data_IF_890820398091
#
_entry.id   IF_890820398091
#
_cell.length_a   1.000
_cell.length_b   1.000
_cell.length_c   1.000
_cell.angle_alpha   90.00
_cell.angle_beta   90.00
_cell.angle_gamma   90.00
#
_symmetry.space_group_name_H-M   'P 1'
#
loop_
_entity.id
_entity.type
_entity.pdbx_description
1 polymer ?
#
# COMPACT_ATOMS: atom_id res chain seq x y z
N UNK A 1 -6.30 18.64 33.07
CA UNK A 1 -4.68 18.40 32.69
C UNK A 1 -4.59 18.12 31.16
N UNK A 2 -4.06 19.09 30.52
CA UNK A 2 -4.39 19.61 28.97
C UNK A 2 -3.76 18.36 28.27
N UNK A 3 -4.27 17.59 27.07
CA UNK A 3 -3.71 16.53 26.60
C UNK A 3 -3.11 18.09 25.44
N UNK A 4 -1.55 18.03 25.23
CA UNK A 4 -0.96 18.67 24.06
C UNK A 4 -1.22 17.87 22.52
N UNK A 5 -2.30 17.98 22.49
CA UNK A 5 -2.61 17.34 20.67
C UNK A 5 -1.14 17.41 20.42
N UNK A 6 -0.29 17.01 20.06
CA UNK A 6 1.08 17.61 18.49
C UNK A 6 0.50 17.48 17.10
N UNK A 7 -0.07 18.75 17.36
CA UNK A 7 -0.19 19.53 15.92
C UNK A 7 0.41 19.42 15.32
N UNK A 8 0.50 18.67 13.66
CA UNK A 8 1.09 18.78 12.98
C UNK A 8 1.23 20.32 12.33
N UNK A 9 2.41 20.94 12.20
CA UNK A 9 2.31 22.34 11.56
C UNK A 9 1.41 22.12 10.12
N UNK A 10 0.94 23.24 10.15
CA UNK A 10 0.35 23.44 8.31
C UNK A 10 1.75 23.17 7.13
N UNK A 11 1.71 22.63 6.19
CA UNK A 11 2.44 22.76 5.49
C UNK A 11 3.45 21.94 5.69
N UNK A 12 3.23 20.99 6.01
CA UNK A 12 4.83 19.74 6.57
C UNK A 12 4.61 18.72 5.62
N UNK A 13 5.59 18.52 4.81
CA UNK A 13 5.95 17.29 3.98
C UNK A 13 5.28 16.32 4.75
N UNK A 14 4.88 15.25 3.76
CA UNK A 14 4.96 13.80 4.84
C UNK A 14 4.84 12.49 3.21
N UNK A 15 5.29 11.17 3.80
CA UNK A 15 5.54 10.71 3.12
C UNK A 15 4.43 9.38 3.14
N UNK A 16 3.33 9.27 2.30
CA UNK A 16 1.88 8.02 2.67
C UNK A 16 2.04 7.41 1.77
N UNK A 17 1.33 6.17 1.64
CA UNK A 17 0.77 5.15 0.85
C UNK A 17 -0.12 4.86 0.73
N UNK A 18 -1.10 4.77 -0.32
CA UNK A 18 -2.41 5.03 -0.84
C UNK A 18 -2.54 3.26 -1.50
N UNK A 19 -3.86 3.00 -1.14
CA UNK A 19 -4.14 1.78 -1.56
C UNK A 19 -5.84 1.83 -2.10
N UNK A 20 -5.94 1.65 -3.37
CA UNK A 20 -7.60 1.80 -3.36
C UNK A 20 -7.95 0.13 -2.78
N UNK A 21 -9.47 0.32 -2.82
CA UNK A 21 -9.79 -1.09 -2.01
C UNK A 21 -9.74 -2.87 -3.00
N UNK A 22 -9.96 -2.24 -4.39
CA UNK A 22 -10.06 -3.66 -4.74
C UNK A 22 -8.58 -3.31 -5.02
N UNK A 23 -7.44 -2.99 -5.24
CA UNK A 23 -6.29 -2.91 -5.20
C UNK A 23 -5.04 -4.02 -3.62
N UNK A 24 -4.03 -4.90 -4.48
CA UNK A 24 -2.88 -5.11 -3.61
C UNK A 24 -2.25 -4.66 -3.90
N UNK A 25 -1.98 -3.51 -4.11
CA UNK A 25 -0.38 -2.64 -4.76
C UNK A 25 -0.50 -1.42 -4.44
N UNK A 26 0.52 -1.22 -3.21
CA UNK A 26 0.49 0.65 -2.76
C UNK A 26 0.99 0.99 -3.72
N UNK A 27 0.33 2.15 -3.87
CA UNK A 27 1.44 3.48 -4.50
C UNK A 27 2.08 4.59 -3.30
N UNK A 28 3.46 4.44 -3.51
CA UNK A 28 3.99 5.66 -2.97
C UNK A 28 3.54 6.90 -3.29
N UNK A 29 3.60 8.07 -2.36
CA UNK A 29 3.55 9.32 -2.93
C UNK A 29 4.17 10.44 -1.81
N UNK A 30 5.55 10.05 -1.93
CA UNK A 30 6.81 10.75 -1.48
C UNK A 30 6.58 11.99 -0.92
N UNK A 31 5.83 12.98 -2.16
CA UNK A 31 5.53 14.57 -2.48
C UNK A 31 4.17 15.25 -1.84
N UNK A 32 3.51 14.48 -0.74
CA UNK A 32 2.65 14.61 0.16
C UNK A 32 2.74 15.66 1.11
N UNK A 33 1.90 16.89 1.14
CA UNK A 33 1.98 18.01 2.05
C UNK A 33 0.70 17.67 2.79
N UNK A 34 0.93 17.85 3.94
CA UNK A 34 -0.29 18.19 4.78
C UNK A 34 -0.61 19.39 5.16
N UNK A 35 -2.06 20.01 4.56
CA UNK A 35 -2.50 21.04 4.80
C UNK A 35 -3.74 21.10 5.90
N UNK A 36 -3.20 21.70 6.88
CA UNK A 36 -4.52 21.84 8.44
C UNK A 36 -5.26 23.04 8.15
N UNK A 37 -5.54 23.92 7.13
CA UNK A 37 -6.47 24.57 6.30
C UNK A 37 -7.33 23.80 5.01
N UNK A 38 -7.35 22.84 4.75
CA UNK A 38 -7.85 22.13 3.57
C UNK A 38 -9.03 21.30 4.55
N UNK A 39 -10.42 21.03 4.02
CA UNK A 39 -11.38 20.51 4.68
C UNK A 39 -11.46 19.25 3.63
N UNK A 40 -10.51 19.07 2.99
CA UNK A 40 -10.67 17.73 2.00
C UNK A 40 -9.66 17.75 1.43
N UNK A 41 -9.08 15.98 1.69
CA UNK A 41 -7.78 15.64 0.98
C UNK A 41 -8.17 16.17 -0.83
N UNK A 42 -6.64 16.07 -1.24
CA UNK A 42 -6.77 16.49 -2.72
C UNK A 42 -5.63 15.49 -3.23
N UNK A 43 -5.71 14.81 -4.56
CA UNK A 43 -4.58 14.29 -4.76
C UNK A 43 -4.52 14.62 -6.35
N UNK A 44 -3.31 14.43 -6.87
CA UNK A 44 -2.84 14.59 -8.08
C UNK A 44 -4.00 13.65 -9.33
N UNK A 45 -4.35 13.86 -10.53
CA UNK A 45 -5.03 13.09 -11.44
C UNK A 45 -3.70 12.31 -11.78
N UNK A 46 -2.49 12.64 -12.25
CA UNK A 46 -1.68 11.55 -11.88
C UNK A 46 -1.47 10.20 -11.22
N UNK A 47 -1.51 10.68 -10.19
CA UNK A 47 -1.42 9.86 -9.10
C UNK A 47 -2.62 8.58 -8.84
N UNK A 48 -3.68 9.86 -8.86
CA UNK A 48 -5.24 8.79 -8.95
C UNK A 48 -5.11 7.41 -9.61
N UNK A 49 -4.62 8.30 -11.13
CA UNK A 49 -4.53 7.05 -12.17
C UNK A 49 -3.98 5.97 -11.62
N UNK A 50 -2.37 6.26 -11.18
CA UNK A 50 -1.66 5.02 -10.65
C UNK A 50 -2.16 3.81 -9.65
N UNK A 51 -2.69 4.31 -8.43
CA UNK A 51 -3.66 3.74 -7.95
C UNK A 51 -4.58 2.34 -8.35
N UNK A 52 -5.22 2.57 -10.24
CA UNK A 52 -6.03 1.91 -10.08
C UNK A 52 -7.45 1.77 -9.91
N UNK A 53 -7.88 2.64 -9.02
CA UNK A 53 -8.99 2.77 -7.99
C UNK A 53 -9.61 3.57 -9.06
N UNK A 54 -11.45 2.90 -8.54
CA UNK A 54 -12.43 3.42 -9.65
C UNK A 54 -12.62 5.09 -9.40
N UNK A 55 -12.27 5.52 -9.78
CA UNK A 55 -12.60 7.67 -10.11
C UNK A 55 -14.26 8.00 -10.32
N UNK A 56 -14.61 8.52 -9.42
CA UNK A 56 -15.85 8.65 -9.48
C UNK A 56 -16.50 10.38 -9.63
N UNK A 57 -16.79 10.30 -10.82
CA UNK A 57 -17.30 11.77 -11.36
C UNK A 57 -18.31 12.51 -10.22
N UNK A 58 -17.77 13.89 -10.14
CA UNK A 58 -18.42 14.68 -9.06
C UNK A 58 -18.83 16.16 -9.55
N UNK A 59 -19.84 16.77 -8.72
CA UNK A 59 -19.75 18.11 -9.04
C UNK A 59 -18.29 18.77 -8.89
N UNK A 60 -18.47 19.87 -10.01
CA UNK A 60 -17.32 20.61 -9.66
C UNK A 60 -17.10 21.50 -8.58
N UNK A 61 -16.06 21.43 -7.53
CA UNK A 61 -15.63 21.36 -6.20
C UNK A 61 -14.50 22.36 -6.29
N UNK A 62 -13.93 23.53 -5.60
CA UNK A 62 -13.20 24.36 -5.46
C UNK A 62 -12.48 24.26 -3.99
N UNK A 63 -11.10 24.36 -4.18
CA UNK A 63 -10.50 24.85 -2.69
C UNK A 63 -9.49 25.37 -2.73
N UNK A 64 -9.07 25.86 -1.84
CA UNK A 64 -8.14 26.86 -1.55
C UNK A 64 -7.28 25.91 -0.61
N UNK A 65 -6.16 26.60 -0.69
CA UNK A 65 -4.60 26.08 0.08
C UNK A 65 -4.12 26.98 1.48
N UNK A 66 -3.92 26.58 2.49
CA UNK A 66 -3.07 27.49 3.19
C UNK A 66 -2.33 28.64 2.66
N UNK A 67 -1.64 28.63 1.12
CA UNK A 67 -1.46 29.38 0.62
C UNK A 67 -2.07 30.39 -0.63
N UNK A 68 -3.52 29.99 -0.30
CA UNK A 68 -4.52 30.95 -0.88
C UNK A 68 -4.91 30.58 -2.78
N UNK A 69 -3.93 29.59 -2.65
CA UNK A 69 -3.89 28.65 -4.28
C UNK A 69 -5.26 27.53 -4.49
N UNK A 70 -6.19 28.46 -5.67
CA UNK A 70 -7.32 27.41 -5.68
C UNK A 70 -7.27 25.93 -6.53
N UNK A 71 -7.46 24.86 -5.91
CA UNK A 71 -8.04 23.93 -7.21
C UNK A 71 -8.83 23.56 -7.25
N UNK A 72 -9.27 23.30 -8.58
CA UNK A 72 -10.54 22.68 -8.87
C UNK A 72 -10.25 20.97 -8.85
N UNK A 73 -11.72 20.58 -8.83
CA UNK A 73 -12.11 18.74 -8.72
C UNK A 73 -13.42 18.44 -9.34
N UNK A 74 -13.87 17.40 -10.47
CA UNK A 74 -14.58 16.97 -10.75
C UNK A 74 -14.72 15.62 -10.51
N UNK A 75 -14.13 15.22 -9.87
CA UNK A 75 -14.17 13.58 -9.05
C UNK A 75 -13.36 13.20 -8.23
N UNK A 76 -13.58 12.61 -7.83
CA UNK A 76 -13.08 11.49 -6.26
C UNK A 76 -12.79 10.17 -6.24
N UNK A 77 -11.77 9.82 -5.64
CA UNK A 77 -11.10 8.56 -5.22
C UNK A 77 -11.56 8.43 -3.96
N UNK A 78 -11.77 7.21 -3.52
CA UNK A 78 -11.53 6.77 -2.21
C UNK A 78 -10.59 5.85 -1.90
N UNK A 79 -9.66 5.74 -0.81
CA UNK A 79 -8.22 5.40 -0.92
C UNK A 79 -8.39 5.40 0.77
N UNK A 80 -7.47 3.80 1.18
CA UNK A 80 -6.96 3.70 2.33
C UNK A 80 -5.68 4.22 2.01
N UNK A 81 -5.22 4.26 3.06
CA UNK A 81 -3.37 5.12 3.38
C UNK A 81 -3.29 5.11 4.44
N UNK A 82 -1.14 5.01 4.61
CA UNK A 82 -1.11 5.23 6.11
C UNK A 82 0.75 5.93 5.69
N UNK A 83 0.96 6.18 6.82
CA UNK A 83 2.10 6.71 6.97
C UNK A 83 2.92 5.66 6.78
N UNK A 84 4.44 6.25 5.67
CA UNK A 84 5.61 5.27 5.66
C UNK A 84 5.98 4.95 6.84
N UNK A 85 6.15 4.75 7.92
CA UNK A 85 6.81 4.80 8.90
C UNK A 85 5.59 4.65 10.27
N UNK A 86 4.32 4.51 10.13
CA UNK A 86 2.77 4.25 10.80
C UNK A 86 2.35 2.51 10.37
N UNK A 87 1.88 2.35 11.46
CA UNK A 87 1.12 1.05 11.44
C UNK A 87 -1.17 1.26 10.98
N UNK A 88 -1.22 2.68 11.37
CA UNK A 88 -2.35 3.18 11.18
C UNK A 88 -2.81 3.05 9.66
N UNK A 89 -3.56 2.87 9.55
CA UNK A 89 -4.50 2.95 8.61
C UNK A 89 -5.83 4.28 7.93
N UNK A 90 -6.10 4.38 7.19
CA UNK A 90 -7.04 5.49 7.40
C UNK A 90 -7.81 5.43 6.45
N UNK A 91 -8.94 5.51 6.20
CA UNK A 91 -10.01 5.46 4.88
C UNK A 91 -10.14 7.28 4.87
N UNK A 92 -10.16 7.35 3.74
CA UNK A 92 -10.41 8.92 2.66
C UNK A 92 -10.87 8.63 1.55
N UNK A 93 -11.33 10.07 1.32
CA UNK A 93 -12.02 10.36 0.07
C UNK A 93 -11.34 11.66 -0.68
N UNK A 94 -10.45 11.50 -1.46
CA UNK A 94 -9.39 12.52 -2.27
C UNK A 94 -10.14 12.74 -2.90
N UNK A 95 -10.27 14.33 -3.23
CA UNK A 95 -10.76 14.80 -4.58
C UNK A 95 -9.33 15.07 -5.81
N UNK A 96 -10.07 14.74 -6.71
CA UNK A 96 -8.75 14.04 -8.07
C UNK A 96 -8.70 15.66 -8.81
N UNK A 97 -7.01 15.94 -8.65
CA UNK A 97 -7.66 17.86 -9.37
C UNK A 97 -6.21 17.16 -10.35
N UNK A 98 -6.71 17.87 -11.59
CA UNK A 98 -5.82 18.21 -12.66
C UNK A 98 -4.69 19.38 -12.26
N UNK A 99 -3.76 19.09 -12.02
CA UNK A 99 -2.85 19.72 -11.82
C UNK A 99 -1.84 20.02 -13.25
N UNK A 100 -2.30 20.96 -14.04
CA UNK A 100 -1.17 21.47 -15.08
C UNK A 100 0.13 21.29 -14.76
N UNK A 101 1.15 20.81 -15.16
CA UNK A 101 2.83 20.76 -15.05
C UNK A 101 3.05 22.55 -15.22
N UNK A 102 2.18 23.96 -15.56
CA UNK A 102 2.43 25.25 -15.95
C UNK A 102 1.93 26.39 -14.91
N UNK A 103 1.12 25.63 -13.87
CA UNK A 103 0.79 26.29 -12.75
C UNK A 103 1.82 27.21 -12.08
N UNK A 104 2.50 28.27 -12.21
CA UNK A 104 3.63 28.95 -11.79
C UNK A 104 3.42 29.08 -10.41
N UNK A 105 4.11 28.68 -9.27
CA UNK A 105 4.51 28.81 -8.29
C UNK A 105 4.20 27.23 -7.09
N UNK A 106 3.53 26.38 -7.52
CA UNK A 106 3.30 25.18 -6.63
C UNK A 106 4.42 24.17 -7.20
N UNK A 107 5.07 23.82 -6.36
CA UNK A 107 5.34 22.27 -6.90
C UNK A 107 4.93 21.31 -6.75
N UNK A 108 5.50 19.93 -7.77
CA UNK A 108 4.97 19.15 -7.82
C UNK A 108 4.63 18.34 -6.64
N UNK A 109 2.97 18.60 -6.22
CA UNK A 109 2.67 17.59 -5.37
C UNK A 109 2.01 16.28 -5.58
N UNK A 110 1.79 15.22 -4.97
CA UNK A 110 0.95 13.98 -4.99
C UNK A 110 -0.24 13.85 -4.44
N UNK A 111 -0.13 14.13 -3.43
CA UNK A 111 -1.44 14.54 -2.51
C UNK A 111 -1.23 15.92 -1.39
N UNK A 112 -2.39 16.48 -1.21
CA UNK A 112 -2.81 17.60 0.08
C UNK A 112 -3.84 17.20 0.67
N UNK A 113 -3.00 16.42 2.22
CA UNK A 113 -4.15 15.85 3.45
C UNK A 113 -4.57 16.71 3.87
N UNK A 114 -5.89 16.78 4.11
CA UNK A 114 -6.93 18.14 5.56
C UNK A 114 -6.70 18.02 6.38
N UNK A 115 -6.79 18.88 7.47
CA UNK A 115 -6.85 18.95 8.66
C UNK A 115 -7.38 17.52 9.56
N UNK A 116 -7.07 17.43 10.41
CA UNK A 116 -7.84 16.05 11.34
C UNK A 116 -7.60 14.31 10.63
N UNK A 117 -5.92 14.44 10.01
CA UNK A 117 -5.67 13.07 9.72
C UNK A 117 -4.25 13.08 10.26
N UNK A 118 -4.33 14.02 11.34
CA UNK A 118 -3.31 13.60 12.43
C UNK A 118 -3.49 12.31 13.37
N UNK A 119 -2.32 11.61 13.39
CA UNK A 119 -2.54 10.32 14.44
C UNK A 119 -2.80 10.62 15.69
N UNK A 120 -3.50 10.96 16.26
CA UNK A 120 -3.83 10.96 17.40
C UNK A 120 -3.69 9.82 18.26
N UNK A 121 -2.89 10.07 19.27
CA UNK A 121 -2.52 8.91 20.02
C UNK A 121 -3.55 8.35 21.04
N UNK A 122 -4.43 9.62 21.43
CA UNK A 122 -5.37 9.26 22.09
C UNK A 122 -7.23 8.45 21.64
N UNK A 123 -7.32 8.49 20.24
CA UNK A 123 -8.29 8.53 19.69
C UNK A 123 -8.26 7.35 19.07
N UNK A 124 -9.35 6.68 19.38
CA UNK A 124 -9.93 4.94 19.38
C UNK A 124 -9.48 5.20 18.04
N UNK A 125 -8.63 4.01 17.53
CA UNK A 125 -8.86 3.74 16.04
C UNK A 125 -9.78 3.62 14.87
N UNK A 126 -9.88 5.05 14.65
CA UNK A 126 -10.95 4.68 13.06
C UNK A 126 -10.74 3.27 12.32
N UNK A 127 -12.05 2.60 13.08
CA UNK A 127 -11.77 0.81 12.40
C UNK A 127 -10.30 0.89 12.02
N UNK A 128 -9.36 0.75 12.86
CA UNK A 128 -8.25 -0.05 11.82
C UNK A 128 -8.71 -1.49 11.41
N UNK A 129 -9.20 -1.62 9.77
CA UNK A 129 -8.75 -3.04 9.74
C UNK A 129 -7.97 -3.40 9.57
N UNK A 130 -7.52 -3.92 10.41
CA UNK A 130 -6.12 -5.27 10.46
C UNK A 130 -6.16 -5.72 9.43
N UNK A 131 -4.94 -6.06 8.13
CA UNK A 131 -4.73 -7.20 7.85
C UNK A 131 -5.21 -8.52 7.82
N UNK A 132 -6.98 -8.46 7.38
CA UNK A 132 -7.99 -9.60 7.95
C UNK A 132 -8.52 -10.10 7.19
N UNK A 133 -8.43 -10.85 6.38
CA UNK A 133 -9.45 -11.75 5.51
C UNK A 133 -10.26 -10.65 4.60
N UNK A 134 -9.88 -10.78 3.43
CA UNK A 134 -10.72 -10.55 2.30
C UNK A 134 -11.55 -12.25 2.23
N UNK A 135 -12.37 -12.48 2.23
CA UNK A 135 -13.18 -13.47 2.30
C UNK A 135 -12.37 -14.54 1.39
N UNK A 136 -11.80 -15.29 2.01
CA UNK A 136 -10.60 -16.44 0.86
C UNK A 136 -12.21 -17.04 -0.02
N UNK A 137 -12.00 -16.91 -1.02
CA UNK A 137 -12.28 -18.53 -1.72
C UNK A 137 -12.12 -19.40 -1.46
N UNK A 138 -12.99 -20.41 -1.17
CA UNK A 138 -12.65 -21.71 -1.40
C UNK A 138 -12.24 -22.34 -2.24
N UNK A 139 -12.91 -22.33 -3.33
CA UNK A 139 -11.70 -22.69 -4.63
C UNK A 139 -10.58 -22.37 -4.72
N UNK A 140 -9.34 -21.06 -4.40
CA UNK A 140 -7.99 -20.89 -4.26
C UNK A 140 -7.39 -21.71 -3.33
N UNK A 141 -7.99 -22.06 -2.67
CA UNK A 141 -7.63 -22.65 -1.04
C UNK A 141 -7.39 -24.08 -1.62
N UNK A 142 -7.75 -25.11 -2.20
CA UNK A 142 -7.91 -26.11 -2.66
C UNK A 142 -6.70 -26.44 -3.70
N UNK A 143 -7.19 -25.26 -4.62
CA UNK A 143 -6.04 -25.46 -5.71
C UNK A 143 -4.57 -25.47 -5.46
N UNK A 144 -4.70 -24.33 -3.81
CA UNK A 144 -3.26 -24.08 -3.59
C UNK A 144 -2.64 -25.11 -2.74
N UNK A 145 -3.31 -25.83 -2.44
CA UNK A 145 -3.05 -26.88 -1.15
C UNK A 145 -2.63 -28.35 -2.24
N UNK A 146 -3.20 -28.46 -3.63
CA UNK A 146 -2.57 -29.47 -4.03
C UNK A 146 -1.30 -29.25 -4.81
N UNK A 147 -1.24 -27.70 -5.25
CA UNK A 147 0.16 -27.68 -5.64
C UNK A 147 1.23 -27.84 -4.56
N UNK A 148 0.95 -27.34 -3.52
CA UNK A 148 2.04 -27.20 -2.31
C UNK A 148 2.41 -28.76 -2.55
N UNK A 149 1.43 -29.48 -1.74
CA UNK A 149 1.23 -31.19 -1.90
C UNK A 149 1.84 -31.98 -3.08
N UNK A 150 1.92 -31.55 -3.96
CA UNK A 150 3.09 -31.97 -5.51
C UNK A 150 3.89 -31.39 -5.41
N UNK A 151 4.24 -30.20 -4.43
CA UNK A 151 5.68 -30.08 -4.52
C UNK A 151 6.33 -30.51 -3.24
N UNK A 152 6.11 -30.72 -2.44
CA UNK A 152 6.26 -31.85 -1.38
C UNK A 152 6.80 -33.00 -1.88
N UNK A 153 5.90 -33.78 -2.45
CA UNK A 153 6.39 -34.56 -2.96
C UNK A 153 7.61 -35.30 -3.65
N UNK A 154 7.06 -33.95 -4.80
CA UNK A 154 8.11 -33.65 -6.16
C UNK A 154 9.57 -33.76 -5.03
N UNK A 155 9.65 -32.65 -4.22
CA UNK A 155 11.08 -32.71 -3.23
C UNK A 155 11.57 -33.86 -2.47
N UNK A 156 10.61 -34.67 -2.07
CA UNK A 156 10.99 -36.10 -1.28
C UNK A 156 11.33 -36.92 -2.08
N UNK A 157 10.69 -37.09 -3.95
CA UNK A 157 11.11 -38.06 -4.65
C UNK A 157 12.74 -37.62 -4.98
N UNK A 158 12.95 -36.31 -5.29
CA UNK A 158 13.62 -36.01 -5.58
C UNK A 158 15.14 -36.54 -4.45
N UNK A 159 14.50 -36.17 -3.16
CA UNK A 159 15.62 -36.27 -2.28
C UNK A 159 16.07 -37.62 -2.12
N UNK A 160 15.02 -38.47 -1.99
CA UNK A 160 15.45 -40.09 -1.95
C UNK A 160 16.09 -40.48 -3.37
N UNK A 161 15.90 -40.10 -4.53
CA UNK A 161 17.03 -40.43 -5.92
C UNK A 161 18.02 -39.71 -5.64
N UNK A 162 18.49 -38.86 -5.12
CA UNK A 162 19.80 -38.31 -4.84
C UNK A 162 20.72 -39.02 -3.69
N UNK A 163 19.37 -39.59 -2.56
CA UNK A 163 20.41 -40.71 -1.82
C UNK A 163 20.58 -41.67 -2.16
N UNK A 164 19.72 -42.38 -2.96
CA UNK A 164 20.24 -43.62 -4.04
C UNK A 164 21.51 -43.40 -4.48
N UNK A 165 21.73 -42.60 -5.28
CA UNK A 165 22.48 -42.45 -6.15
C UNK A 165 24.20 -41.82 -5.50
N UNK A 166 23.88 -41.80 -3.86
CA UNK A 166 25.02 -41.43 -3.44
C UNK A 166 25.20 -42.88 -2.60
N UNK A 167 24.11 -43.58 -2.15
CA UNK A 167 24.68 -44.80 -1.95
C UNK A 167 25.14 -45.81 -2.72
N UNK A 168 25.08 -45.86 -4.17
CA UNK A 168 25.72 -46.35 -5.11
C UNK A 168 26.83 -46.63 -5.48
N UNK A 169 26.92 -44.64 -5.38
CA UNK A 169 28.61 -44.35 -5.28
C UNK A 169 29.44 -44.79 -4.54
N UNK A 170 28.58 -44.93 -3.29
CA UNK A 170 29.95 -45.47 -1.86
C UNK A 170 30.02 -46.51 -1.76
N UNK A 171 29.25 -47.86 -2.55
CA UNK A 171 29.27 -49.08 -2.91
C UNK A 171 29.87 -49.21 -3.84
N UNK A 172 30.11 -48.45 -4.99
CA UNK A 172 31.21 -48.60 -5.44
C UNK A 172 32.70 -48.86 -5.83
N UNK A 173 32.21 -47.64 -4.87
CA UNK A 173 34.14 -46.95 -4.35
C UNK A 173 34.56 -48.03 -3.36
N UNK A 174 33.34 -48.40 -2.52
CA UNK A 174 34.06 -50.03 -1.34
C UNK A 174 34.46 -51.11 -2.34
N UNK A 175 34.07 -51.53 -3.55
CA UNK A 175 34.44 -52.38 -4.03
C UNK A 175 35.51 -52.48 -4.88
N UNK A 176 35.72 -50.97 -5.12
CA UNK A 176 37.09 -50.85 -5.93
C UNK A 176 38.29 -51.06 -5.22
N UNK A 177 38.07 -50.38 -3.81
CA UNK A 177 39.25 -50.45 -2.60
C UNK A 177 39.64 -51.64 -1.91
N UNK A 178 39.13 -52.90 -2.09
CA UNK A 178 38.84 -54.35 -1.91
C UNK A 178 39.58 -55.01 -2.55
N UNK A 179 40.30 -54.45 -3.58
CA UNK A 179 41.01 -55.20 -4.79
C UNK A 179 42.49 -54.78 -4.67
N UNK A 180 42.86 -54.28 -3.70
CA UNK A 180 44.62 -53.75 -3.62
C UNK A 180 45.36 -54.58 -2.57
#
# INVERSE_FOLDING_TARGET
>A
MANERLLQAPNTKVQICVIADDQEHAVKLPNTVYDGSLQKSLISKAKALTTGGPIQTRPTTTFIDHNGKTYTSASTICLRWYYESGMQTFHETFYVVDQSPRATGGGEWDALLRAGVEPDPGQVPAQAFPYGYAPRDPRRDEDQRKKDEKKLEQYEAEKEAQAARVRERLLKNLKTSGKG
#
